data_IF_967871862256
#
_entry.id   IF_967871862256
#
_cell.length_a   1.000
_cell.length_b   1.000
_cell.length_c   1.000
_cell.angle_alpha   90.00
_cell.angle_beta   90.00
_cell.angle_gamma   90.00
#
_symmetry.space_group_name_H-M   'P 1'
#
loop_
_entity.id
_entity.type
_entity.pdbx_description
1 polymer ?
#
# COMPACT_ATOMS: atom_id res chain seq x y z
N UNK A 1 -25.29 -35.95 -13.94
CA UNK A 1 -25.58 -34.59 -14.12
C UNK A 1 -24.10 -34.59 -13.32
N UNK A 2 -23.33 -34.07 -13.85
CA UNK A 2 -21.94 -33.74 -13.59
C UNK A 2 -22.02 -32.22 -12.67
N UNK A 3 -22.10 -31.58 -11.61
CA UNK A 3 -22.42 -30.73 -10.59
C UNK A 3 -21.09 -29.64 -11.08
N UNK A 4 -20.77 -28.79 -11.57
CA UNK A 4 -19.78 -27.87 -11.24
C UNK A 4 -19.55 -27.52 -9.98
N UNK A 5 -19.09 -27.82 -8.74
CA UNK A 5 -18.59 -27.93 -7.85
C UNK A 5 -17.56 -26.78 -7.77
N UNK A 6 -16.72 -26.89 -8.87
CA UNK A 6 -15.25 -26.09 -9.02
C UNK A 6 -15.01 -24.89 -9.30
N UNK A 7 -16.43 -24.15 -9.93
CA UNK A 7 -16.52 -22.93 -10.78
C UNK A 7 -16.88 -21.86 -8.96
N UNK A 8 -17.70 -22.15 -8.31
CA UNK A 8 -18.54 -21.60 -7.22
C UNK A 8 -17.43 -20.70 -5.76
N UNK A 9 -16.40 -22.29 -5.65
CA UNK A 9 -15.65 -22.01 -4.96
C UNK A 9 -14.53 -20.84 -5.35
N UNK A 10 -14.05 -21.39 -6.60
CA UNK A 10 -13.08 -20.59 -6.59
C UNK A 10 -13.51 -19.10 -7.28
N UNK A 11 -14.72 -18.62 -7.38
CA UNK A 11 -15.15 -17.75 -6.93
C UNK A 11 -15.21 -16.56 -5.70
N UNK A 12 -15.61 -17.29 -4.84
CA UNK A 12 -15.47 -16.94 -3.83
C UNK A 12 -13.76 -16.81 -2.79
N UNK A 13 -13.12 -17.78 -2.96
CA UNK A 13 -11.97 -17.70 -2.80
C UNK A 13 -11.08 -16.07 -3.38
N UNK A 14 -11.73 -16.17 -4.84
CA UNK A 14 -10.83 -14.96 -5.29
C UNK A 14 -11.32 -13.75 -4.34
N UNK A 15 -13.01 -13.71 -4.25
CA UNK A 15 -13.45 -12.59 -3.76
C UNK A 15 -12.74 -12.30 -2.30
N UNK A 16 -12.78 -13.12 -1.60
CA UNK A 16 -11.97 -13.36 -0.51
C UNK A 16 -10.61 -12.76 -0.31
N UNK A 17 -9.64 -13.22 -1.25
CA UNK A 17 -8.45 -12.48 -1.68
C UNK A 17 -8.35 -11.34 -1.75
N UNK A 18 -9.63 -10.91 -3.21
CA UNK A 18 -9.42 -9.33 -3.23
C UNK A 18 -9.98 -8.57 -2.25
N UNK A 19 -10.81 -8.65 -1.74
CA UNK A 19 -11.32 -8.30 0.01
C UNK A 19 -9.99 -8.07 0.99
N UNK A 20 -9.47 -8.82 0.83
CA UNK A 20 -7.74 -9.12 2.13
C UNK A 20 -7.02 -7.99 1.48
N UNK A 21 -7.08 -7.74 0.35
CA UNK A 21 -5.76 -6.56 0.09
C UNK A 21 -6.60 -5.24 0.12
N UNK A 22 -7.52 -5.32 -0.44
CA UNK A 22 -8.36 -4.03 -0.20
C UNK A 22 -8.42 -3.57 1.34
N UNK A 23 -8.61 -4.28 1.98
CA UNK A 23 -8.46 -3.85 3.53
C UNK A 23 -7.32 -3.74 4.27
N UNK A 24 -6.07 -4.39 3.77
CA UNK A 24 -4.65 -3.69 4.07
C UNK A 24 -4.18 -3.00 3.57
N UNK A 25 -4.98 -2.42 1.79
CA UNK A 25 -4.56 -1.32 1.99
C UNK A 25 -4.89 -0.02 2.23
N UNK A 26 -5.83 -0.21 2.80
CA UNK A 26 -6.57 0.81 3.65
C UNK A 26 -6.63 0.63 4.82
N UNK A 27 -5.49 -0.22 5.25
CA UNK A 27 -5.00 0.00 6.76
C UNK A 27 -3.88 0.79 6.50
N UNK A 28 -2.87 0.06 5.48
CA UNK A 28 -1.87 1.30 5.18
C UNK A 28 -2.22 2.88 4.91
N UNK A 29 -3.41 3.10 4.33
CA UNK A 29 -3.99 4.49 4.30
C UNK A 29 -4.08 5.02 5.56
N UNK A 30 -4.69 4.38 6.61
CA UNK A 30 -5.32 4.63 7.76
C UNK A 30 -3.58 5.29 8.62
N UNK A 31 -2.97 4.20 8.34
CA UNK A 31 -1.40 4.71 9.43
C UNK A 31 -0.61 5.66 8.59
N UNK A 32 -0.68 5.94 7.23
CA UNK A 32 -0.17 6.73 6.64
C UNK A 32 -0.40 8.28 6.94
N UNK A 33 -2.15 8.15 7.08
CA UNK A 33 -2.68 9.09 7.76
C UNK A 33 -3.39 9.46 9.38
N UNK A 34 -2.49 8.49 10.04
CA UNK A 34 -2.34 8.43 11.52
C UNK A 34 -1.39 9.51 12.13
N UNK A 35 -1.84 9.87 13.63
CA UNK A 35 -1.05 10.81 13.88
C UNK A 35 0.11 10.28 14.50
N UNK A 36 0.06 8.37 14.81
CA UNK A 36 0.87 7.29 15.44
C UNK A 36 2.43 7.75 15.16
N UNK A 37 2.09 8.22 13.83
CA UNK A 37 3.50 8.32 13.34
C UNK A 37 4.03 10.03 13.25
N UNK A 38 2.94 10.31 12.42
CA UNK A 38 3.03 12.05 11.95
C UNK A 38 3.98 12.34 10.90
N UNK A 39 3.53 11.22 9.81
CA UNK A 39 4.10 11.40 8.84
C UNK A 39 4.08 12.59 7.97
N UNK A 40 5.19 13.56 7.15
CA UNK A 40 4.82 13.81 6.28
C UNK A 40 6.06 13.73 4.82
N UNK A 41 5.26 14.20 4.19
CA UNK A 41 6.11 13.99 2.78
C UNK A 41 7.28 14.48 2.06
N UNK A 42 8.40 14.09 1.96
CA UNK A 42 9.72 14.63 1.87
C UNK A 42 10.03 14.09 0.70
N UNK A 43 9.62 13.50 0.04
CA UNK A 43 9.38 13.03 -1.39
C UNK A 43 8.41 12.06 -2.26
N UNK A 44 8.45 12.01 -3.63
CA UNK A 44 7.64 10.95 -4.25
C UNK A 44 8.48 10.96 -5.28
N UNK A 45 9.04 9.73 -4.50
CA UNK A 45 9.19 8.87 -6.67
C UNK A 45 8.07 7.86 -6.93
N UNK A 46 8.32 7.47 -8.40
CA UNK A 46 7.70 6.37 -9.13
C UNK A 46 7.23 5.46 -8.24
N UNK A 47 8.33 4.14 -7.62
CA UNK A 47 8.81 3.29 -6.99
C UNK A 47 8.59 3.45 -5.25
N UNK A 48 8.72 4.23 -4.70
CA UNK A 48 9.14 5.00 -3.50
C UNK A 48 8.58 6.14 -2.76
N UNK A 49 7.60 6.07 -1.75
CA UNK A 49 7.65 7.24 -1.09
C UNK A 49 8.63 7.35 0.13
N UNK A 50 9.19 8.81 0.27
CA UNK A 50 10.36 9.12 1.50
C UNK A 50 9.22 9.82 2.44
N UNK A 51 8.94 9.64 3.76
CA UNK A 51 8.16 9.88 4.60
C UNK A 51 9.13 10.42 5.62
N UNK A 52 8.62 11.11 6.90
CA UNK A 52 9.64 11.74 7.63
C UNK A 52 8.48 11.14 9.03
N UNK A 53 8.73 10.31 10.10
CA UNK A 53 8.32 10.59 11.06
C UNK A 53 8.43 11.65 11.77
N UNK A 54 7.07 12.54 12.10
CA UNK A 54 7.48 13.44 12.94
C UNK A 54 7.34 13.23 14.33
N UNK A 55 7.16 11.90 14.93
CA UNK A 55 7.07 11.28 16.23
C UNK A 55 8.14 10.50 16.85
N UNK A 56 9.24 10.04 15.95
CA UNK A 56 9.61 9.27 15.92
C UNK A 56 11.42 9.82 15.11
N UNK A 57 11.38 10.73 15.00
CA UNK A 57 12.35 12.06 14.53
C UNK A 57 13.00 11.07 13.32
N UNK A 58 12.83 10.62 12.09
CA UNK A 58 13.19 9.79 11.34
C UNK A 58 12.66 9.39 10.38
N UNK A 59 13.66 9.20 8.89
CA UNK A 59 12.93 9.13 7.57
C UNK A 59 12.69 7.66 6.89
N UNK A 60 11.78 7.55 6.62
CA UNK A 60 11.35 5.73 6.65
C UNK A 60 11.02 6.31 4.87
N UNK A 61 11.01 4.67 3.88
CA UNK A 61 10.57 4.90 2.69
C UNK A 61 9.78 3.59 2.86
N UNK A 62 9.01 4.31 1.83
CA UNK A 62 7.89 3.05 1.58
C UNK A 62 8.25 2.65 0.00
N UNK A 63 8.13 1.09 0.11
CA UNK A 63 8.24 1.17 -1.22
C UNK A 63 8.51 -0.62 -1.16
N UNK A 64 8.35 -0.85 -2.91
CA UNK A 64 8.79 -2.39 -3.15
C UNK A 64 9.71 -3.17 -2.79
N UNK A 65 10.06 -4.39 -2.07
CA UNK A 65 10.97 -4.93 -1.92
C UNK A 65 10.73 -6.31 -1.65
N UNK A 66 11.79 -7.51 -2.58
CA UNK A 66 11.40 -8.95 -2.61
C UNK A 66 9.79 -9.00 -2.94
N UNK A 67 9.35 -8.22 -3.81
CA UNK A 67 7.50 -8.78 -3.55
C UNK A 67 7.25 -8.19 -2.22
N UNK A 68 6.98 -7.41 -1.76
CA UNK A 68 7.08 -6.83 -0.23
C UNK A 68 6.87 -5.39 -0.65
N UNK A 69 5.37 -4.64 -0.24
CA UNK A 69 5.66 -3.08 0.35
C UNK A 69 5.90 -3.40 1.58
N UNK A 70 6.86 -2.66 2.02
CA UNK A 70 7.06 -2.25 3.27
C UNK A 70 8.00 -0.86 3.37
N UNK A 71 8.17 -0.28 4.89
CA UNK A 71 8.70 0.64 5.37
C UNK A 71 10.29 0.09 5.28
N UNK A 72 11.08 1.51 5.42
CA UNK A 72 12.67 0.80 5.20
C UNK A 72 13.20 2.30 5.80
N UNK A 73 14.11 2.41 7.04
CA UNK A 73 14.38 1.39 8.09
C UNK A 73 13.09 0.65 8.31
N UNK A 74 13.13 -0.76 8.62
CA UNK A 74 12.01 -1.84 8.83
C UNK A 74 12.17 -3.12 8.51
N UNK A 75 11.69 -4.19 8.91
CA UNK A 75 11.64 -5.49 8.85
C UNK A 75 10.20 -6.07 8.24
N UNK A 76 9.37 -5.32 8.60
CA UNK A 76 8.04 -5.49 8.82
C UNK A 76 7.67 -5.82 8.08
N UNK A 77 6.34 -6.29 6.80
CA UNK A 77 6.21 -6.53 5.65
C UNK A 77 4.79 -5.93 5.83
N UNK A 78 4.66 -5.03 5.21
CA UNK A 78 2.75 -4.28 4.95
C UNK A 78 1.90 -5.12 3.93
N UNK A 79 2.44 -5.29 2.99
CA UNK A 79 1.54 -6.31 2.00
C UNK A 79 2.75 -7.38 1.30
N UNK A 80 2.08 -8.48 1.23
CA UNK A 80 3.02 -9.29 0.25
C UNK A 80 2.97 -9.80 -0.75
N UNK A 81 3.22 -10.73 -2.02
CA UNK A 81 3.26 -10.74 -3.17
C UNK A 81 2.57 -9.65 -4.32
N UNK A 82 3.65 -8.70 -3.90
CA UNK A 82 2.94 -7.68 -4.93
C UNK A 82 4.41 -7.67 -5.79
N UNK A 83 3.34 -7.83 -6.87
CA UNK A 83 4.37 -7.62 -8.22
C UNK A 83 5.17 -6.02 -8.93
N UNK A 84 3.93 -5.10 -8.80
CA UNK A 84 4.59 -3.74 -8.85
C UNK A 84 3.87 -2.47 -7.83
N UNK A 85 4.45 -1.77 -7.39
CA UNK A 85 3.93 -0.23 -6.47
C UNK A 85 4.19 0.47 -7.62
N UNK A 86 3.02 1.56 -7.83
CA UNK A 86 3.00 3.13 -8.31
C UNK A 86 2.55 4.11 -7.37
N UNK A 87 3.79 5.10 -7.51
CA UNK A 87 3.05 6.15 -6.45
C UNK A 87 3.34 7.43 -7.33
N UNK A 88 1.94 7.80 -7.05
CA UNK A 88 1.55 9.20 -8.33
C UNK A 88 1.04 10.42 -6.99
N UNK A 89 1.74 11.92 -7.75
CA UNK A 89 0.60 12.82 -7.22
C UNK A 89 -1.03 12.70 -7.84
N UNK A 90 -2.11 13.20 -7.41
CA UNK A 90 -3.38 13.78 -7.77
C UNK A 90 -3.83 14.26 -6.59
N UNK A 91 -3.79 16.05 -7.30
CA UNK A 91 -4.25 16.91 -6.89
C UNK A 91 -3.24 17.20 -5.72
N UNK A 92 -3.59 17.16 -4.08
CA UNK A 92 -3.49 17.07 -2.87
C UNK A 92 -2.95 16.01 -2.26
N UNK A 93 -3.27 14.93 -3.28
CA UNK A 93 -3.22 13.41 -2.56
C UNK A 93 -2.01 12.72 -3.24
N UNK A 94 -1.59 11.30 -2.59
CA UNK A 94 -0.67 10.79 -2.74
C UNK A 94 -1.73 9.26 -3.68
N UNK A 95 -2.02 9.17 -5.28
CA UNK A 95 -2.13 7.91 -5.40
C UNK A 95 -1.29 6.74 -4.97
N UNK A 96 -1.09 5.20 -4.31
CA UNK A 96 -0.83 4.02 -4.23
C UNK A 96 -1.35 3.37 -5.27
N UNK A 97 -0.65 2.76 -6.10
CA UNK A 97 -1.38 1.86 -7.10
C UNK A 97 -0.22 0.56 -6.96
N UNK A 98 -1.03 -0.78 -6.49
CA UNK A 98 -0.26 -2.31 -6.52
C UNK A 98 -0.95 -2.82 -7.51
N UNK A 99 -0.49 -3.99 -7.99
CA UNK A 99 -0.13 -4.69 -8.78
C UNK A 99 -0.01 -6.07 -8.12
N UNK A 100 -1.30 -7.30 -7.81
CA UNK A 100 -1.02 -8.46 -7.34
C UNK A 100 -1.42 -9.36 -7.79
N UNK A 101 -1.03 -10.50 -8.60
CA UNK A 101 -1.31 -11.88 -9.26
C UNK A 101 -2.12 -11.14 -10.17
N UNK A 102 -2.06 -10.17 -11.20
CA UNK A 102 -2.00 -9.45 -12.24
C UNK A 102 -3.98 -8.44 -11.84
N UNK A 103 -4.18 -8.62 -10.82
CA UNK A 103 -4.63 -7.76 -10.29
C UNK A 103 -4.43 -6.34 -9.83
N UNK A 104 -5.10 -5.37 -10.03
CA UNK A 104 -4.94 -4.32 -9.53
C UNK A 104 -5.76 -3.54 -8.50
N UNK A 105 -4.96 -2.82 -7.40
CA UNK A 105 -5.73 -2.22 -6.19
C UNK A 105 -4.84 -0.73 -6.26
N UNK A 106 -5.68 0.30 -5.79
CA UNK A 106 -5.24 1.79 -5.62
C UNK A 106 -6.12 2.48 -4.85
N UNK A 107 -5.21 3.27 -4.15
CA UNK A 107 -5.85 3.96 -2.84
C UNK A 107 -5.44 5.10 -2.70
N UNK A 108 -6.15 6.47 -2.42
CA UNK A 108 -5.86 8.15 -2.39
C UNK A 108 -5.02 8.01 -0.84
N UNK A 109 -4.15 8.68 -0.32
CA UNK A 109 -3.71 9.34 0.72
C UNK A 109 -3.58 10.68 0.75
N UNK A 110 -4.11 11.28 1.55
CA UNK A 110 -3.59 12.68 2.27
C UNK A 110 -2.21 12.71 2.94
N UNK A 111 -1.06 12.54 2.57
CA UNK A 111 0.30 13.02 3.51
C UNK A 111 0.78 14.38 3.59
N UNK A 112 0.72 15.05 4.69
CA UNK A 112 1.01 17.00 4.82
C UNK A 112 2.63 16.51 4.17
N UNK A 113 2.28 17.70 3.32
CA UNK A 113 4.13 18.13 3.10
C UNK A 113 5.18 18.44 4.24
N UNK A 114 6.21 18.24 4.12
CA UNK A 114 7.45 18.68 4.98
C UNK A 114 7.54 19.93 4.69
N UNK A 115 7.29 20.99 6.03
CA UNK A 115 7.22 22.83 5.96
C UNK A 115 9.03 22.41 5.47
N UNK A 116 9.75 23.21 4.50
CA UNK A 116 11.23 23.69 4.66
C UNK A 116 11.51 24.36 5.38
#
# INVERSE_FOLDING_TARGET
MVVLLGSLSIETANGEMKRDYENKLETIVQDLESPKHGFKLVGLESDQLKLYSMVEEKTYYLGLYRNMLRYTPGHMPLMLEIAHVRFSKEGNLIKIEITVRNQKFDALVFIPQKEK
#
